data_IF_256767821352
#
_entry.id   IF_256767821352
#
_cell.length_a   1.000
_cell.length_b   1.000
_cell.length_c   1.000
_cell.angle_alpha   90.00
_cell.angle_beta   90.00
_cell.angle_gamma   90.00
#
_symmetry.space_group_name_H-M   'P 1'
#
loop_
_entity.id
_entity.type
_entity.pdbx_description
1 polymer ?
#
# COMPACT_ATOMS: atom_id res chain seq x y z
N UNK A 1 -25.44 67.93 -34.35
CA UNK A 1 -26.34 66.25 -34.02
C UNK A 1 -26.08 65.98 -32.75
N UNK A 2 -26.95 65.55 -32.48
CA UNK A 2 -27.57 64.69 -30.83
C UNK A 2 -27.30 63.40 -30.94
N UNK A 3 -26.40 63.12 -30.55
CA UNK A 3 -26.30 61.29 -30.27
C UNK A 3 -27.02 60.74 -28.66
N UNK A 4 -28.22 60.91 -28.72
CA UNK A 4 -28.53 59.82 -27.99
C UNK A 4 -28.37 58.69 -27.89
N UNK A 5 -27.44 58.85 -26.51
CA UNK A 5 -26.90 56.85 -25.59
C UNK A 5 -28.38 56.15 -25.21
N UNK A 6 -28.75 55.96 -25.63
CA UNK A 6 -30.16 54.73 -25.01
C UNK A 6 -29.40 53.78 -23.88
N UNK A 7 -29.37 54.34 -22.77
CA UNK A 7 -29.11 53.29 -21.61
C UNK A 7 -30.13 52.04 -21.39
N UNK A 8 -29.04 51.16 -22.23
CA UNK A 8 -29.55 49.73 -21.90
C UNK A 8 -30.39 49.29 -20.72
N UNK A 9 -31.59 48.87 -20.38
CA UNK A 9 -32.02 48.35 -19.03
C UNK A 9 -31.87 46.85 -19.11
N UNK A 10 -30.92 46.76 -17.85
CA UNK A 10 -30.72 45.60 -17.44
C UNK A 10 -31.94 44.92 -16.90
N UNK A 11 -32.37 44.28 -17.26
CA UNK A 11 -33.56 43.10 -17.22
C UNK A 11 -32.50 42.35 -15.99
N UNK A 12 -33.39 42.34 -14.45
CA UNK A 12 -32.94 41.82 -13.71
C UNK A 12 -33.84 40.38 -13.49
N UNK A 13 -32.67 39.40 -12.93
CA UNK A 13 -33.22 38.17 -12.96
C UNK A 13 -34.23 37.77 -11.96
N UNK A 14 -34.92 36.96 -12.47
CA UNK A 14 -36.44 36.72 -11.33
C UNK A 14 -36.15 35.85 -10.47
N UNK A 15 -36.84 35.89 -9.68
CA UNK A 15 -36.39 35.02 -8.00
C UNK A 15 -36.60 33.46 -8.61
N UNK A 16 -38.10 33.49 -9.11
CA UNK A 16 -38.10 32.00 -9.75
C UNK A 16 -37.42 31.12 -10.55
N UNK A 17 -36.35 32.34 -11.54
CA UNK A 17 -35.47 31.50 -12.10
C UNK A 17 -34.30 31.46 -11.22
N UNK A 18 -33.87 31.70 -9.81
CA UNK A 18 -32.82 31.31 -9.36
C UNK A 18 -33.37 30.14 -8.63
N UNK A 19 -35.00 30.10 -7.85
CA UNK A 19 -35.24 29.09 -7.37
C UNK A 19 -35.29 27.70 -7.75
N UNK A 20 -35.34 27.96 -9.44
CA UNK A 20 -35.50 26.97 -10.33
C UNK A 20 -34.23 26.03 -10.54
N UNK A 21 -33.43 26.64 -10.61
CA UNK A 21 -31.74 26.43 -10.55
C UNK A 21 -31.28 25.49 -9.68
N UNK A 22 -31.44 26.29 -8.08
CA UNK A 22 -30.90 25.40 -7.10
C UNK A 22 -31.75 24.12 -6.84
N UNK A 23 -32.83 24.09 -6.89
CA UNK A 23 -33.57 23.14 -7.27
C UNK A 23 -33.01 22.01 -8.32
N UNK A 24 -32.99 22.20 -9.68
CA UNK A 24 -32.19 21.24 -10.37
C UNK A 24 -31.03 20.95 -10.32
N UNK A 25 -30.00 21.89 -9.71
CA UNK A 25 -28.51 21.42 -8.84
C UNK A 25 -28.73 20.38 -7.62
N UNK A 26 -29.89 21.21 -7.00
CA UNK A 26 -30.64 20.12 -6.19
C UNK A 26 -30.66 18.20 -6.88
N UNK A 27 -31.43 18.39 -7.52
CA UNK A 27 -31.97 16.77 -7.77
C UNK A 27 -30.47 16.09 -8.83
N UNK A 28 -29.49 17.42 -9.50
CA UNK A 28 -28.89 16.98 -10.11
C UNK A 28 -27.20 15.99 -9.18
N UNK A 29 -27.15 17.14 -7.60
CA UNK A 29 -26.19 16.94 -7.06
C UNK A 29 -26.65 15.18 -5.83
N UNK A 30 -28.21 14.86 -5.96
CA UNK A 30 -28.78 14.16 -5.01
C UNK A 30 -27.92 12.76 -5.73
N UNK A 31 -28.51 12.53 -7.17
CA UNK A 31 -28.26 11.60 -7.81
C UNK A 31 -26.56 11.12 -8.09
N UNK A 32 -25.91 12.27 -8.00
CA UNK A 32 -24.46 11.97 -8.77
C UNK A 32 -23.19 11.81 -7.54
N UNK A 33 -23.91 12.27 -6.51
CA UNK A 33 -23.00 11.66 -4.91
C UNK A 33 -22.64 10.66 -4.87
N UNK A 34 -23.66 10.11 -4.36
CA UNK A 34 -23.18 8.43 -4.61
C UNK A 34 -22.55 7.68 -5.41
N UNK A 35 -22.27 7.98 -6.34
CA UNK A 35 -21.34 7.09 -7.32
C UNK A 35 -20.42 7.85 -7.41
N UNK A 36 -20.32 9.05 -7.67
CA UNK A 36 -18.84 9.71 -7.09
C UNK A 36 -18.06 9.17 -5.89
N UNK A 37 -18.88 8.52 -4.83
CA UNK A 37 -18.34 7.99 -3.41
C UNK A 37 -17.81 6.64 -4.22
N UNK A 38 -18.36 6.02 -4.54
CA UNK A 38 -18.26 4.58 -4.80
C UNK A 38 -16.93 4.22 -5.96
N UNK A 39 -17.00 5.35 -7.07
CA UNK A 39 -15.66 5.28 -7.61
C UNK A 39 -14.11 5.85 -7.28
N UNK A 40 -14.36 6.30 -6.38
CA UNK A 40 -13.10 6.74 -5.37
C UNK A 40 -12.57 5.47 -4.97
N UNK A 41 -13.78 4.79 -4.03
CA UNK A 41 -13.76 3.36 -3.60
C UNK A 41 -12.77 2.16 -4.58
N UNK A 42 -13.28 1.97 -5.55
CA UNK A 42 -13.21 1.24 -7.01
C UNK A 42 -11.61 1.55 -7.37
N UNK A 43 -11.17 3.05 -7.30
CA UNK A 43 -10.19 3.31 -7.58
C UNK A 43 -9.04 2.91 -6.56
N UNK A 44 -9.09 3.18 -5.54
CA UNK A 44 -8.10 2.66 -4.43
C UNK A 44 -8.20 1.18 -4.46
N UNK A 45 -8.72 0.42 -4.49
CA UNK A 45 -8.57 -0.88 -4.99
C UNK A 45 -8.03 -1.37 -6.46
N UNK A 46 -8.39 -0.78 -7.24
CA UNK A 46 -7.56 -0.65 -8.64
C UNK A 46 -6.32 -0.30 -8.14
N UNK A 47 -5.87 0.42 -7.64
CA UNK A 47 -4.04 0.74 -7.20
C UNK A 47 -4.12 -0.56 -5.99
N UNK A 48 -4.17 -1.18 -5.57
CA UNK A 48 -4.39 -2.50 -4.83
C UNK A 48 -3.59 -3.40 -5.46
N UNK A 49 -4.61 -3.83 -6.29
CA UNK A 49 -4.55 -4.74 -7.12
C UNK A 49 -3.23 -4.34 -8.54
N UNK A 50 -3.44 -3.35 -8.94
CA UNK A 50 -1.99 -3.35 -9.71
C UNK A 50 -0.68 -3.29 -9.73
N UNK A 51 -0.48 -2.70 -7.42
CA UNK A 51 0.64 -3.05 -7.51
C UNK A 51 0.81 -4.17 -6.73
N UNK A 52 -0.23 -5.39 -6.51
CA UNK A 52 0.26 -6.57 -6.27
C UNK A 52 0.32 -7.12 -7.11
N UNK A 53 -0.09 -6.79 -8.46
CA UNK A 53 0.08 -7.85 -9.66
C UNK A 53 1.42 -7.16 -10.16
N UNK A 54 2.21 -6.05 -10.22
CA UNK A 54 3.12 -5.39 -10.19
C UNK A 54 4.02 -5.98 -9.83
N UNK A 55 3.78 -6.46 -8.06
CA UNK A 55 4.96 -7.20 -7.13
C UNK A 55 5.06 -8.24 -7.93
N UNK A 56 4.29 -9.21 -8.00
CA UNK A 56 4.49 -10.52 -8.99
C UNK A 56 5.22 -10.88 -9.32
N UNK A 57 4.68 -10.05 -10.91
CA UNK A 57 5.65 -9.72 -12.04
C UNK A 57 7.03 -9.02 -11.37
N UNK A 58 7.27 -7.86 -11.01
CA UNK A 58 8.98 -8.08 -10.46
C UNK A 58 9.54 -8.88 -9.62
N UNK A 59 8.93 -10.00 -8.53
CA UNK A 59 9.52 -10.86 -8.06
C UNK A 59 10.23 -11.91 -9.11
N UNK A 60 9.04 -11.99 -10.56
CA UNK A 60 9.17 -13.47 -11.54
C UNK A 60 10.22 -12.83 -12.57
N UNK A 61 10.21 -11.55 -12.57
CA UNK A 61 11.18 -11.10 -13.53
C UNK A 61 12.72 -11.09 -12.79
N UNK A 62 12.92 -11.23 -11.36
CA UNK A 62 14.28 -10.73 -10.41
C UNK A 62 14.41 -12.09 -10.47
N UNK A 63 13.46 -12.72 -10.23
CA UNK A 63 13.65 -14.78 -10.12
C UNK A 63 14.55 -15.53 -11.78
N UNK A 64 13.55 -14.80 -12.61
CA UNK A 64 14.16 -15.44 -13.97
C UNK A 64 16.07 -14.37 -13.95
N UNK A 65 16.27 -13.06 -13.83
CA UNK A 65 17.42 -12.66 -14.29
C UNK A 65 18.29 -13.61 -13.00
N UNK A 66 17.98 -13.62 -11.87
CA UNK A 66 18.84 -14.99 -10.84
C UNK A 66 19.44 -16.10 -11.95
N UNK A 67 18.23 -16.98 -12.09
CA UNK A 67 18.77 -18.42 -13.05
C UNK A 67 19.43 -17.75 -14.31
N UNK A 68 19.32 -16.96 -14.78
CA UNK A 68 20.06 -16.09 -16.00
C UNK A 68 21.56 -16.02 -15.79
N UNK A 69 21.83 -15.87 -14.28
CA UNK A 69 23.06 -15.58 -14.34
C UNK A 69 23.58 -16.91 -13.40
N UNK A 70 23.07 -17.86 -13.53
CA UNK A 70 23.40 -18.93 -13.28
C UNK A 70 23.50 -19.10 -11.57
N UNK A 71 22.30 -18.63 -10.99
CA UNK A 71 22.01 -18.39 -9.67
C UNK A 71 22.85 -18.56 -8.57
N UNK A 72 23.84 -17.26 -8.82
CA UNK A 72 24.52 -16.44 -7.67
C UNK A 72 24.69 -16.95 -6.47
N UNK A 73 25.32 -16.95 -5.70
CA UNK A 73 24.70 -17.15 -4.15
C UNK A 73 24.29 -16.09 -3.53
N UNK A 74 23.76 -16.70 -2.33
CA UNK A 74 22.78 -15.13 -1.29
C UNK A 74 24.03 -14.63 -0.87
N UNK A 75 23.07 -13.63 -0.92
CA UNK A 75 24.14 -12.21 -0.21
C UNK A 75 24.59 -11.65 -1.36
N UNK A 76 24.83 -11.70 -2.63
CA UNK A 76 25.04 -11.34 -3.87
C UNK A 76 24.04 -10.21 -4.18
N UNK A 77 24.44 -8.36 -4.58
CA UNK A 77 24.02 -8.46 -5.81
C UNK A 77 23.40 -8.92 -6.75
N UNK A 78 22.45 -9.06 -7.15
CA UNK A 78 21.91 -9.27 -8.54
C UNK A 78 21.78 -7.94 -9.71
N UNK A 79 21.53 -7.28 -9.68
CA UNK A 79 21.74 -6.19 -10.51
C UNK A 79 21.74 -4.75 -9.61
N UNK A 80 22.98 -3.88 -9.99
CA UNK A 80 23.03 -2.65 -9.26
C UNK A 80 21.71 -1.44 -9.62
N UNK A 81 21.44 -1.72 -10.97
CA UNK A 81 20.85 -0.92 -11.99
C UNK A 81 19.27 -0.56 -12.06
N UNK A 82 18.83 -2.46 -12.39
CA UNK A 82 17.47 -2.43 -12.60
C UNK A 82 17.04 -3.04 -11.73
N UNK A 83 17.08 -3.67 -10.65
CA UNK A 83 16.08 -3.88 -8.82
C UNK A 83 16.83 -2.72 -8.10
N UNK A 84 17.00 -1.68 -8.10
CA UNK A 84 17.65 -1.01 -6.87
C UNK A 84 18.80 -1.66 -6.02
N UNK A 85 19.33 -2.20 -6.44
CA UNK A 85 20.47 -3.12 -5.74
C UNK A 85 20.04 -3.87 -5.14
N UNK A 86 18.88 -4.45 -5.26
CA UNK A 86 18.30 -5.56 -4.32
C UNK A 86 18.97 -7.26 -4.23
N UNK A 87 19.15 -7.51 -3.53
CA UNK A 87 20.36 -8.62 -3.28
C UNK A 87 19.54 -10.06 -2.68
N UNK A 88 20.43 -10.83 -3.36
CA UNK A 88 19.74 -12.42 -3.26
C UNK A 88 19.28 -13.02 -2.15
N UNK A 89 18.57 -13.60 -1.63
CA UNK A 89 18.28 -13.96 -0.38
C UNK A 89 18.44 -15.70 -0.57
N UNK A 90 18.70 -16.42 0.54
CA UNK A 90 18.86 -18.06 0.08
C UNK A 90 17.92 -18.61 -0.43
N UNK A 91 16.50 -18.05 -0.55
CA UNK A 91 15.77 -18.72 -1.75
C UNK A 91 16.26 -18.75 -2.76
N UNK A 92 16.54 -17.75 -3.52
CA UNK A 92 16.91 -16.71 -4.77
C UNK A 92 16.18 -15.87 -5.24
N UNK A 93 15.64 -15.87 -3.78
CA UNK A 93 14.28 -14.25 -4.41
C UNK A 93 14.91 -13.06 -3.55
N UNK A 94 14.33 -11.82 -3.69
CA UNK A 94 14.79 -10.43 -3.81
C UNK A 94 14.88 -10.38 -2.12
N UNK A 95 15.60 -9.58 -1.44
CA UNK A 95 15.91 -9.39 -0.54
C UNK A 95 16.37 -8.04 -0.12
N UNK A 96 16.09 -7.00 1.10
CA UNK A 96 16.32 -6.02 0.89
C UNK A 96 17.96 -5.81 1.18
N UNK A 97 18.35 -4.23 0.82
CA UNK A 97 20.11 -4.35 0.81
C UNK A 97 20.53 -3.61 2.16
N UNK A 98 19.50 -3.37 3.45
CA UNK A 98 19.68 -3.35 4.47
C UNK A 98 20.57 -4.15 5.56
N UNK A 99 20.43 -5.26 5.36
CA UNK A 99 20.69 -6.68 6.04
C UNK A 99 21.59 -7.66 5.08
N UNK A 100 22.40 -7.33 3.87
CA UNK A 100 22.52 -8.31 2.53
C UNK A 100 23.57 -8.81 2.90
N UNK A 101 24.26 -8.49 3.71
CA UNK A 101 25.92 -9.30 4.49
C UNK A 101 25.76 -10.82 4.54
N UNK A 102 24.78 -11.69 5.04
CA UNK A 102 24.12 -12.77 4.68
C UNK A 102 23.44 -13.55 4.02
N UNK A 103 23.16 -12.45 3.26
CA UNK A 103 21.66 -13.00 2.15
C UNK A 103 20.28 -13.84 3.01
N UNK A 104 20.78 -12.91 4.19
CA UNK A 104 19.19 -13.31 5.38
C UNK A 104 18.58 -12.17 5.82
N UNK A 105 16.83 -12.73 5.31
CA UNK A 105 15.83 -12.01 5.29
C UNK A 105 15.11 -12.05 6.76
N UNK A 106 15.67 -10.65 7.92
CA UNK A 106 15.68 -11.27 9.27
C UNK A 106 15.11 -10.20 9.55
N UNK A 107 14.23 -10.52 10.39
CA UNK A 107 13.06 -9.12 11.26
C UNK A 107 13.73 -8.84 12.61
N UNK A 108 14.85 -9.56 13.07
CA UNK A 108 15.59 -9.43 14.14
C UNK A 108 16.80 -7.96 14.22
N UNK A 109 16.81 -7.17 13.06
CA UNK A 109 17.80 -5.75 12.80
C UNK A 109 17.22 -5.17 12.85
N UNK A 110 17.89 -3.86 13.75
CA UNK A 110 17.31 -2.45 13.60
C UNK A 110 17.17 -2.07 12.07
N UNK A 111 16.00 -1.76 11.70
CA UNK A 111 15.36 -1.40 10.06
C UNK A 111 15.23 -2.18 9.29
N UNK A 112 14.93 -3.24 9.79
CA UNK A 112 13.88 -4.53 9.12
C UNK A 112 13.12 -3.97 8.00
N UNK A 113 11.81 -2.89 8.51
CA UNK A 113 11.24 -2.57 7.34
C UNK A 113 11.37 -1.65 6.57
N UNK A 114 13.23 -1.29 6.83
CA UNK A 114 13.70 -0.68 5.21
C UNK A 114 13.96 -1.68 4.09
N UNK A 115 13.86 -3.00 4.41
CA UNK A 115 14.06 -4.03 3.20
C UNK A 115 12.83 -4.42 2.74
N UNK A 116 11.92 -4.07 2.97
CA UNK A 116 10.57 -4.50 2.71
C UNK A 116 10.36 -3.30 1.66
N UNK A 117 10.53 -2.02 2.21
CA UNK A 117 10.61 -0.72 1.48
C UNK A 117 11.73 -0.61 0.13
N UNK A 118 12.91 -1.06 0.27
CA UNK A 118 13.46 -1.66 -0.42
C UNK A 118 13.23 -2.68 -1.65
N UNK A 119 12.53 -3.48 -1.04
CA UNK A 119 11.94 -4.59 -2.28
C UNK A 119 10.64 -4.17 -2.77
N UNK A 120 9.76 -3.33 -2.36
CA UNK A 120 9.29 -2.61 -2.88
C UNK A 120 9.38 -1.57 -3.97
N UNK A 121 10.20 -0.98 -3.69
CA UNK A 121 11.29 0.17 -4.51
C UNK A 121 12.00 -0.38 -5.60
N UNK A 122 12.54 -1.53 -5.55
CA UNK A 122 13.75 -1.95 -6.49
C UNK A 122 12.82 -2.98 -7.46
N UNK A 123 11.74 -3.48 -6.70
CA UNK A 123 10.89 -4.38 -8.01
C UNK A 123 10.13 -3.24 -8.58
N UNK A 124 9.44 -2.26 -8.31
CA UNK A 124 8.60 -1.56 -8.45
C UNK A 124 8.96 -0.16 -9.58
N UNK A 125 8.98 0.12 -10.60
CA UNK A 125 9.78 0.99 -11.35
C UNK A 125 8.74 2.33 -11.11
N UNK A 126 9.28 3.64 -11.40
CA UNK A 126 9.28 4.86 -11.78
C UNK A 126 7.34 5.07 -12.28
N UNK A 127 6.44 5.74 -11.10
CA UNK A 127 4.91 6.17 -11.03
C UNK A 127 4.07 4.87 -10.21
N UNK A 128 4.71 4.36 -9.60
CA UNK A 128 3.98 3.45 -8.10
C UNK A 128 3.48 4.29 -7.25
N UNK A 129 2.84 4.01 -6.51
CA UNK A 129 2.03 3.97 -5.39
C UNK A 129 3.22 4.13 -4.20
N UNK A 130 3.73 5.52 -3.20
CA UNK A 130 4.75 6.01 -2.17
C UNK A 130 5.03 4.79 -1.45
N UNK A 131 5.86 4.29 -1.31
CA UNK A 131 5.95 3.47 0.21
C UNK A 131 6.49 4.21 1.25
N UNK A 132 6.39 4.01 2.43
CA UNK A 132 7.36 4.24 3.50
C UNK A 132 7.42 3.06 4.41
N UNK A 133 8.88 3.06 5.42
CA UNK A 133 8.35 2.22 6.33
C UNK A 133 8.02 2.48 7.28
N UNK A 134 7.34 1.21 8.42
CA UNK A 134 6.47 1.55 9.08
C UNK A 134 6.82 2.10 10.28
N UNK A 135 5.46 2.76 11.53
CA UNK A 135 5.57 2.61 12.62
C UNK A 135 4.15 1.54 12.87
N UNK A 136 3.88 0.84 12.94
CA UNK A 136 3.43 -0.74 12.03
C UNK A 136 4.07 -1.70 13.84
N UNK A 137 3.20 -2.22 14.41
CA UNK A 137 3.77 -3.40 15.65
C UNK A 137 3.50 -4.13 15.09
N UNK A 138 3.68 -5.58 15.82
CA UNK A 138 3.84 -6.69 15.42
C UNK A 138 2.15 -6.91 15.32
N UNK A 139 1.59 -5.97 16.63
CA UNK A 139 0.09 -6.79 16.72
C UNK A 139 -0.78 -6.45 15.47
N UNK A 140 -0.22 -5.14 14.80
CA UNK A 140 -0.98 -4.77 13.82
C UNK A 140 -1.21 -5.42 12.22
N UNK A 141 -0.70 -6.71 12.31
CA UNK A 141 -0.08 -7.51 11.04
C UNK A 141 -1.16 -9.13 11.92
N UNK A 142 -1.79 -9.38 12.96
CA UNK A 142 -2.42 -10.51 13.16
C UNK A 142 -3.85 -10.80 12.95
N UNK A 143 -4.63 -9.01 13.35
CA UNK A 143 -6.06 -9.13 13.04
C UNK A 143 -5.88 -7.94 13.64
N UNK A 144 -7.46 -7.42 13.12
CA UNK A 144 -7.98 -5.60 13.62
C UNK A 144 -8.11 -5.64 15.04
N UNK A 145 -7.09 -5.29 15.51
CA UNK A 145 -7.50 -4.60 16.74
C UNK A 145 -6.14 -3.27 16.95
N UNK A 146 -6.77 -2.26 17.89
CA UNK A 146 -6.45 -1.01 17.85
C UNK A 146 -4.68 -0.40 17.38
N UNK A 147 -4.70 0.27 16.79
CA UNK A 147 -3.27 0.82 16.90
C UNK A 147 -3.25 1.24 18.56
N UNK A 148 -1.91 -0.12 18.93
CA UNK A 148 -1.28 0.64 20.09
C UNK A 148 -0.53 1.51 19.78
N UNK A 149 -1.49 2.81 19.89
CA UNK A 149 -1.09 4.00 20.54
C UNK A 149 -0.34 3.75 22.01
N UNK A 150 0.59 3.43 22.37
CA UNK A 150 1.19 3.80 23.50
C UNK A 150 0.44 4.59 24.57
N UNK A 151 -0.62 3.99 25.33
CA UNK A 151 -1.67 4.75 25.93
C UNK A 151 -3.26 4.45 25.23
N UNK A 152 -3.89 4.03 25.72
CA UNK A 152 -5.61 4.10 25.12
C UNK A 152 -5.99 5.91 24.86
N UNK A 153 -6.83 6.52 24.24
CA UNK A 153 -7.78 7.56 24.46
C UNK A 153 -6.66 8.83 24.52
N UNK A 154 -6.42 9.07 22.70
CA UNK A 154 -7.11 10.66 21.86
C UNK A 154 -6.62 10.38 20.85
N UNK A 155 -7.69 9.83 20.11
CA UNK A 155 -7.18 10.16 18.03
C UNK A 155 -7.29 12.18 18.08
N UNK A 156 -6.34 12.89 18.96
CA UNK A 156 -6.13 13.87 18.27
C UNK A 156 -5.12 13.88 17.13
N UNK A 157 -5.48 14.30 16.05
CA UNK A 157 -5.18 14.46 14.52
C UNK A 157 -3.47 14.52 14.12
N UNK A 158 -2.51 13.68 14.33
CA UNK A 158 -1.34 13.59 14.97
C UNK A 158 -0.99 12.01 14.71
N UNK A 159 -2.09 11.27 14.74
CA UNK A 159 -1.70 9.36 14.38
C UNK A 159 -2.10 9.53 12.92
N UNK A 160 -2.22 10.16 12.07
CA UNK A 160 -2.28 10.47 10.24
C UNK A 160 -0.94 10.22 10.88
N UNK A 161 -0.46 8.57 9.76
CA UNK A 161 0.41 8.24 8.74
C UNK A 161 0.86 9.36 8.69
N UNK A 162 2.38 10.11 8.09
CA UNK A 162 2.90 11.24 7.72
C UNK A 162 3.00 10.77 6.13
N UNK A 163 2.22 9.80 5.81
CA UNK A 163 2.10 9.19 4.15
C UNK A 163 0.67 9.34 4.05
N UNK A 164 0.42 10.64 4.11
CA UNK A 164 -1.16 10.44 3.12
C UNK A 164 -1.43 9.72 1.46
N UNK A 165 -0.38 9.62 1.23
CA UNK A 165 -0.04 8.84 0.02
C UNK A 165 0.63 7.55 -0.15
N UNK A 166 -0.16 6.61 -0.49
CA UNK A 166 0.40 5.51 -0.78
C UNK A 166 0.49 3.92 0.44
N UNK A 167 1.46 3.28 0.67
CA UNK A 167 1.72 2.18 0.98
C UNK A 167 2.35 2.69 2.41
N UNK A 168 2.06 1.20 3.38
CA UNK A 168 3.22 1.15 4.44
C UNK A 168 3.39 0.16 4.77
N UNK A 169 4.92 -0.23 4.51
CA UNK A 169 5.51 -2.03 4.77
C UNK A 169 6.46 -1.43 6.29
N UNK A 170 5.76 -3.08 6.72
CA UNK A 170 5.79 -3.83 7.65
C UNK A 170 6.80 -4.89 7.18
N UNK A 171 8.53 -5.31 8.00
CA UNK A 171 8.40 -6.65 8.21
C UNK A 171 8.14 -7.20 9.40
N UNK A 172 7.36 -8.64 9.09
CA UNK A 172 7.13 -9.57 10.23
C UNK A 172 7.76 -9.97 10.20
N UNK A 173 8.47 -10.63 11.59
CA UNK A 173 9.21 -12.21 11.68
C UNK A 173 9.51 -12.48 13.15
N UNK A 174 9.29 -13.48 13.53
CA UNK A 174 9.26 -14.08 14.59
C UNK A 174 7.97 -14.50 15.80
N UNK A 175 8.27 -15.30 16.78
CA UNK A 175 7.07 -16.25 17.34
C UNK A 175 5.93 -15.23 17.62
N UNK A 176 4.96 -15.85 17.23
CA UNK A 176 3.54 -15.12 17.52
C UNK A 176 2.25 -14.51 16.63
N UNK A 177 2.77 -14.57 15.71
CA UNK A 177 1.62 -14.68 14.48
C UNK A 177 1.34 -15.65 13.73
N UNK A 178 0.04 -15.86 13.62
CA UNK A 178 -0.43 -17.37 13.27
C UNK A 178 -1.19 -17.49 12.14
N UNK A 179 -1.33 -15.57 12.15
CA UNK A 179 -2.10 -15.50 10.86
C UNK A 179 -2.26 -14.10 10.24
N UNK A 180 -2.53 -13.73 9.03
CA UNK A 180 -2.43 -12.04 8.42
C UNK A 180 -3.69 -12.28 8.00
N UNK A 181 -4.68 -11.54 7.53
CA UNK A 181 -6.16 -11.56 7.31
C UNK A 181 -6.59 -12.83 7.18
N UNK A 182 -6.58 -13.47 7.27
CA UNK A 182 -7.12 -15.05 7.26
C UNK A 182 -6.26 -15.70 6.45
N UNK A 183 -4.89 -15.59 6.03
CA UNK A 183 -4.08 -16.21 5.81
C UNK A 183 -3.50 -16.99 7.12
N UNK A 184 -3.27 -18.34 7.33
CA UNK A 184 -2.41 -18.79 8.20
C UNK A 184 -1.13 -18.76 8.07
N UNK A 185 -0.21 -18.36 8.73
CA UNK A 185 1.03 -18.12 8.61
C UNK A 185 1.93 -18.62 10.37
N UNK A 186 3.12 -19.49 9.92
CA UNK A 186 3.85 -20.08 11.23
C UNK A 186 4.57 -19.09 11.73
N UNK A 187 5.25 -19.32 12.60
CA UNK A 187 5.97 -18.75 13.75
C UNK A 187 7.25 -18.44 12.88
N UNK A 188 7.91 -19.06 12.39
CA UNK A 188 9.25 -18.96 11.56
C UNK A 188 9.35 -18.64 10.32
N UNK A 189 8.00 -17.80 9.89
CA UNK A 189 8.41 -17.07 8.41
C UNK A 189 8.79 -15.69 8.56
N UNK A 190 9.41 -14.70 7.47
CA UNK A 190 9.62 -13.30 7.80
C UNK A 190 9.10 -12.98 6.55
N UNK A 191 8.47 -11.94 6.78
CA UNK A 191 7.79 -11.76 5.38
C UNK A 191 7.08 -10.03 5.27
N UNK A 192 6.83 -9.37 4.38
CA UNK A 192 6.75 -8.10 4.12
C UNK A 192 4.87 -8.24 3.99
N UNK A 193 4.69 -6.76 4.74
CA UNK A 193 3.31 -6.67 5.02
C UNK A 193 3.21 -5.13 4.07
N UNK A 194 2.54 -5.18 3.03
CA UNK A 194 2.37 -3.74 2.63
C UNK A 194 0.46 -3.19 2.97
N UNK A 195 0.55 -2.49 3.40
CA UNK A 195 -0.98 -2.02 3.76
C UNK A 195 -1.10 -0.55 3.40
N UNK A 196 -2.30 -0.19 2.91
CA UNK A 196 -2.61 0.25 1.72
C UNK A 196 -3.29 1.45 2.74
N UNK A 197 -2.93 2.74 2.77
CA UNK A 197 -3.62 3.89 3.93
C UNK A 197 -3.76 5.19 3.52
N UNK A 198 -3.80 5.44 2.06
CA UNK A 198 -4.34 6.50 0.92
C UNK A 198 -5.51 6.83 1.27
N UNK A 199 -6.36 5.66 1.38
CA UNK A 199 -7.77 5.58 1.65
C UNK A 199 -7.90 6.23 3.43
N UNK A 200 -8.32 7.49 3.08
CA UNK A 200 -8.74 8.00 4.55
C UNK A 200 -9.94 7.00 5.75
N UNK A 201 -11.11 6.63 4.78
CA UNK A 201 -11.99 6.02 5.83
C UNK A 201 -11.55 4.11 6.09
N UNK A 202 -10.04 3.84 5.38
CA UNK A 202 -9.38 2.57 5.48
C UNK A 202 -8.02 2.89 6.29
N UNK A 203 -7.65 3.60 7.04
CA UNK A 203 -6.74 4.09 7.86
C UNK A 203 -6.95 3.18 9.01
N UNK A 204 -7.89 2.51 9.47
CA UNK A 204 -7.77 1.84 11.08
C UNK A 204 -8.03 0.45 11.03
N UNK A 205 -6.88 -0.25 11.16
CA UNK A 205 -7.13 -2.20 10.88
C UNK A 205 -7.98 -2.28 12.11
N UNK A 206 -9.32 -1.79 12.60
CA UNK A 206 -9.88 -2.34 13.96
C UNK A 206 -11.47 -2.56 13.39
N UNK A 207 -12.01 -1.47 12.52
CA UNK A 207 -12.95 -1.85 12.16
C UNK A 207 -13.40 -2.25 10.36
N UNK A 208 -12.04 -1.50 9.87
CA UNK A 208 -12.27 -1.54 8.77
C UNK A 208 -11.26 -2.87 7.55
N UNK A 209 -11.82 -3.77 7.04
CA UNK A 209 -10.92 -4.09 5.81
C UNK A 209 -9.85 -3.07 5.04
N UNK A 210 -8.37 -3.44 5.59
CA UNK A 210 -7.88 -2.87 5.02
C UNK A 210 -7.10 -4.02 3.78
N UNK A 211 -7.14 -3.00 2.39
CA UNK A 211 -6.02 -3.98 1.79
C UNK A 211 -4.73 -4.08 1.60
N UNK A 212 -3.99 -4.90 1.63
CA UNK A 212 -2.80 -5.37 2.37
C UNK A 212 -2.32 -6.43 0.58
N UNK A 213 -0.93 -6.75 1.00
CA UNK A 213 -0.22 -7.53 -0.25
C UNK A 213 0.65 -7.92 1.18
N UNK A 214 0.53 -9.02 1.03
CA UNK A 214 1.75 -9.86 1.49
C UNK A 214 2.95 -10.76 0.65
N UNK A 215 4.09 -10.06 1.33
CA UNK A 215 5.16 -10.97 0.17
C UNK A 215 6.13 -11.54 0.97
N UNK A 216 6.00 -13.16 0.68
CA UNK A 216 7.60 -14.42 1.48
C UNK A 216 8.32 -14.19 0.74
N UNK A 217 9.81 -13.73 1.20
CA UNK A 217 10.98 -14.34 0.65
C UNK A 217 11.39 -15.54 0.80
N UNK A 218 10.89 -16.18 1.55
CA UNK A 218 11.40 -17.59 1.92
C UNK A 218 10.28 -18.24 2.34
N UNK A 219 10.57 -19.58 1.78
CA UNK A 219 9.18 -20.67 1.64
C UNK A 219 8.86 -20.80 3.43
N UNK A 220 7.39 -21.02 3.86
CA UNK A 220 7.35 -21.06 4.85
C UNK A 220 7.08 -21.98 5.24
N UNK A 221 7.01 -22.61 6.15
CA UNK A 221 7.55 -24.07 7.05
C UNK A 221 6.28 -25.10 6.87
N UNK A 222 5.09 -24.06 6.99
CA UNK A 222 3.87 -24.44 6.50
C UNK A 222 3.45 -25.58 5.42
N UNK A 223 4.17 -25.51 3.87
CA UNK A 223 3.89 -26.13 2.98
C UNK A 223 2.89 -25.64 2.19
N UNK A 224 2.51 -24.66 2.87
CA UNK A 224 0.88 -23.76 1.67
C UNK A 224 1.99 -22.57 1.23
N UNK A 225 2.68 -22.04 1.17
CA UNK A 225 3.54 -20.81 1.21
C UNK A 225 4.66 -20.58 0.75
N UNK A 226 4.54 -20.72 -1.00
CA UNK A 226 6.02 -20.88 -1.42
C UNK A 226 6.96 -19.77 -1.63
N UNK A 227 8.38 -19.77 -1.49
CA UNK A 227 9.09 -18.65 -1.22
C UNK A 227 9.06 -17.92 -2.90
N UNK A 228 8.98 -16.28 -2.53
CA UNK A 228 8.60 -15.67 -3.56
C UNK A 228 6.79 -15.23 -3.77
N UNK A 229 6.19 -16.00 -3.33
CA UNK A 229 4.58 -15.79 -3.55
C UNK A 229 4.44 -14.16 -2.87
N UNK A 230 3.64 -13.84 -3.56
CA UNK A 230 2.70 -12.56 -3.58
C UNK A 230 1.58 -12.36 -3.51
N UNK A 231 0.49 -12.34 -2.04
CA UNK A 231 -0.42 -12.83 -1.76
C UNK A 231 -1.68 -11.19 -1.23
N UNK A 232 -2.77 -11.16 -1.72
CA UNK A 232 -3.75 -10.20 -1.38
C UNK A 232 -4.35 -10.40 -0.46
N UNK A 233 -4.51 -9.79 1.01
CA UNK A 233 -5.41 -9.68 1.48
C UNK A 233 -5.71 -8.92 2.28
N UNK A 234 -6.77 -8.43 3.43
CA UNK A 234 -7.66 -7.63 4.10
C UNK A 234 -7.02 -7.65 5.79
N UNK A 235 -6.86 -6.88 6.28
CA UNK A 235 -6.35 -6.69 7.63
C UNK A 235 -7.58 -6.13 8.29
#
# INVERSE_FOLDING_TARGET
>A
MKIQLKAKQQQGFTIIELVVVILLLGILAATALPRFLDVTEEAHDAVVDGTASALQTGVALYRAQWIAQQQPAAGTVLSSTEFGGLVIGTSGYPIGVTNSSTGAFDAAAANSEAQCVEIYNGLLQAGRAPVSGSALTTADTAVPISPTASTAETATNSDFFGISDGFVAKQVGGAGITAVGGLTVTAADSFCVYSYVADANRRSTVDDAVPAIVYFPTAANSGAIEAGSVLQTTL
#
